data_IF_768644520235
#
_entry.id   IF_768644520235
#
_cell.length_a   1.000
_cell.length_b   1.000
_cell.length_c   1.000
_cell.angle_alpha   90.00
_cell.angle_beta   90.00
_cell.angle_gamma   90.00
#
_symmetry.space_group_name_H-M   'P 1'
#
loop_
_entity.id
_entity.type
_entity.pdbx_description
1 polymer ?
#
# COMPACT_ATOMS: atom_id res chain seq x y z
N UNK A 1 -8.25 -37.79 58.48
CA UNK A 1 -8.68 -36.38 57.70
C UNK A 1 -8.28 -36.49 56.39
N UNK A 2 -9.62 -36.98 55.54
CA UNK A 2 -9.61 -37.61 54.13
C UNK A 2 -9.42 -36.35 53.18
N UNK A 3 -9.25 -35.97 52.90
CA UNK A 3 -8.64 -34.43 51.97
C UNK A 3 -9.85 -34.76 50.93
N UNK A 4 -10.41 -33.96 50.69
CA UNK A 4 -11.38 -34.02 49.99
C UNK A 4 -11.45 -33.49 48.56
N UNK A 5 -10.99 -34.79 47.56
CA UNK A 5 -10.61 -34.19 45.98
C UNK A 5 -11.68 -32.99 45.47
N UNK A 6 -10.90 -32.04 45.36
CA UNK A 6 -11.43 -30.26 45.12
C UNK A 6 -11.97 -30.80 43.53
N UNK A 7 -13.64 -31.06 43.39
CA UNK A 7 -13.97 -31.26 41.87
C UNK A 7 -13.66 -30.01 40.90
N UNK A 8 -13.73 -30.52 39.32
CA UNK A 8 -13.12 -30.06 38.23
C UNK A 8 -13.73 -28.42 38.57
N UNK A 9 -14.85 -28.21 38.67
CA UNK A 9 -16.11 -27.12 38.74
C UNK A 9 -15.65 -26.05 39.81
N UNK A 10 -15.10 -26.82 41.42
CA UNK A 10 -14.15 -26.08 42.18
C UNK A 10 -12.94 -25.20 41.82
N UNK A 11 -12.04 -26.21 41.39
CA UNK A 11 -10.93 -25.57 40.33
C UNK A 11 -11.26 -24.35 39.41
N UNK A 12 -12.14 -24.15 38.58
CA UNK A 12 -12.34 -23.44 37.50
C UNK A 12 -12.79 -22.24 38.28
N UNK A 13 -13.60 -22.28 39.40
CA UNK A 13 -14.14 -20.83 40.11
C UNK A 13 -12.44 -20.20 40.72
N UNK A 14 -11.53 -20.90 41.13
CA UNK A 14 -10.75 -20.18 41.07
C UNK A 14 -9.86 -19.53 39.76
N UNK A 15 -10.21 -19.22 38.79
CA UNK A 15 -9.44 -19.05 37.51
C UNK A 15 -10.80 -17.73 37.36
N UNK A 16 -11.71 -17.93 37.53
CA UNK A 16 -13.12 -16.83 37.65
C UNK A 16 -12.92 -16.00 38.32
N UNK A 17 -12.85 -16.66 39.53
CA UNK A 17 -12.71 -15.74 40.29
C UNK A 17 -11.48 -14.43 41.02
N UNK A 18 -10.74 -14.63 40.12
CA UNK A 18 -9.06 -14.04 39.92
C UNK A 18 -8.99 -14.01 38.58
N UNK A 19 -9.51 -12.42 38.51
CA UNK A 19 -9.14 -11.57 37.23
C UNK A 19 -7.71 -11.92 36.42
N UNK A 20 -6.76 -11.83 37.03
CA UNK A 20 -5.55 -11.63 37.19
C UNK A 20 -5.58 -13.00 36.61
N UNK A 21 -5.64 -14.57 37.24
CA UNK A 21 -5.18 -15.49 36.78
C UNK A 21 -6.06 -15.68 35.53
N UNK A 22 -7.42 -15.30 35.46
CA UNK A 22 -7.76 -15.24 33.97
C UNK A 22 -7.34 -14.72 32.77
N UNK A 23 -6.56 -13.18 33.41
CA UNK A 23 -6.07 -12.90 31.87
C UNK A 23 -5.09 -13.06 31.92
N UNK A 24 -4.21 -14.11 32.90
CA UNK A 24 -2.74 -14.04 32.75
C UNK A 24 -2.88 -15.83 31.49
N UNK A 25 -4.30 -16.21 32.23
CA UNK A 25 -4.36 -17.76 31.52
C UNK A 25 -5.10 -17.29 30.35
N UNK A 26 -5.59 -16.42 29.42
CA UNK A 26 -6.46 -15.84 28.44
C UNK A 26 -5.38 -15.77 27.58
N UNK A 27 -3.86 -14.91 28.02
CA UNK A 27 -3.01 -14.25 27.12
C UNK A 27 -2.38 -15.72 26.76
N UNK A 28 -1.60 -16.40 27.70
CA UNK A 28 -0.95 -17.74 27.45
C UNK A 28 -1.17 -18.41 26.72
N UNK A 29 -2.65 -18.82 26.30
CA UNK A 29 -3.28 -19.57 25.69
C UNK A 29 -3.28 -18.77 24.39
N UNK A 30 -3.77 -17.47 24.08
CA UNK A 30 -3.87 -16.81 22.80
C UNK A 30 -2.30 -16.68 22.12
N UNK A 31 -1.17 -16.31 22.90
CA UNK A 31 0.09 -16.43 22.36
C UNK A 31 0.33 -18.06 22.07
N UNK A 32 0.39 -18.99 22.84
CA UNK A 32 0.22 -19.95 21.82
C UNK A 32 -0.54 -20.47 20.53
N UNK A 33 -1.68 -20.14 20.89
CA UNK A 33 -1.91 -20.20 19.37
C UNK A 33 -1.51 -19.13 17.85
N UNK A 34 -1.30 -18.12 18.80
CA UNK A 34 -0.42 -17.23 17.73
C UNK A 34 0.70 -17.62 17.32
N UNK A 35 1.58 -18.22 17.97
CA UNK A 35 2.63 -18.82 17.85
C UNK A 35 2.73 -19.62 16.84
N UNK A 36 1.76 -20.42 16.81
CA UNK A 36 1.53 -21.98 16.25
C UNK A 36 1.54 -21.41 14.62
N UNK A 37 0.46 -20.20 14.53
CA UNK A 37 0.06 -19.91 13.44
C UNK A 37 1.09 -18.49 12.64
N UNK A 38 1.66 -18.08 13.23
CA UNK A 38 2.63 -16.44 12.79
C UNK A 38 4.16 -17.26 12.63
N UNK A 39 4.08 -18.34 13.66
CA UNK A 39 5.71 -19.01 13.55
C UNK A 39 6.07 -18.92 12.36
N UNK A 40 5.35 -20.40 11.80
CA UNK A 40 5.74 -20.66 10.00
C UNK A 40 6.15 -19.88 9.74
N UNK A 41 4.74 -18.40 9.22
CA UNK A 41 4.87 -17.35 8.43
C UNK A 41 6.68 -16.98 8.13
N UNK A 42 7.49 -17.39 9.29
CA UNK A 42 8.73 -16.14 9.24
C UNK A 42 9.59 -17.17 8.07
N UNK A 43 9.60 -18.41 8.09
CA UNK A 43 9.96 -19.51 7.59
C UNK A 43 9.59 -19.81 6.21
N UNK A 44 8.32 -19.37 5.85
CA UNK A 44 7.77 -20.16 4.61
C UNK A 44 8.57 -19.11 3.63
N UNK A 45 9.33 -19.32 2.49
CA UNK A 45 9.53 -18.58 1.60
C UNK A 45 8.40 -18.32 0.27
N UNK A 46 7.62 -18.80 0.07
CA UNK A 46 6.56 -19.29 -1.31
C UNK A 46 5.14 -18.77 -0.69
N UNK A 47 5.24 -17.62 0.76
CA UNK A 47 3.60 -17.26 1.00
C UNK A 47 3.72 -15.88 -0.17
N UNK A 48 4.72 -15.55 -0.67
CA UNK A 48 4.85 -14.43 -1.55
C UNK A 48 5.41 -15.10 -2.66
N UNK A 49 4.87 -14.77 -4.34
CA UNK A 49 5.25 -14.95 -5.65
C UNK A 49 6.80 -14.23 -5.73
N UNK A 50 7.81 -14.93 -6.45
CA UNK A 50 8.60 -13.72 -7.05
C UNK A 50 8.21 -13.56 -8.17
N UNK A 51 8.11 -11.98 -8.31
CA UNK A 51 7.13 -11.57 -9.69
C UNK A 51 8.51 -10.55 -10.14
N UNK A 52 9.04 -10.58 -11.11
CA UNK A 52 10.17 -9.57 -12.01
C UNK A 52 9.33 -8.42 -12.37
N UNK A 53 10.01 -6.98 -12.02
CA UNK A 53 9.40 -5.81 -12.30
C UNK A 53 8.95 -5.03 -10.89
N UNK A 54 8.80 -6.09 -9.78
CA UNK A 54 8.75 -5.35 -8.09
C UNK A 54 9.74 -4.62 -7.72
N UNK A 55 9.32 -3.43 -7.31
CA UNK A 55 10.27 -2.37 -6.72
C UNK A 55 9.71 -1.80 -5.76
N UNK A 56 10.78 -1.20 -4.26
CA UNK A 56 10.37 -0.17 -3.58
C UNK A 56 9.44 0.88 -4.24
N UNK A 57 8.76 1.95 -3.95
CA UNK A 57 7.88 2.89 -4.18
C UNK A 57 9.14 4.18 -4.45
N UNK A 58 8.81 4.63 -5.45
CA UNK A 58 10.03 6.22 -5.18
C UNK A 58 9.77 6.99 -4.47
N UNK A 59 10.48 7.91 -4.12
CA UNK A 59 9.92 8.95 -3.30
C UNK A 59 8.94 9.83 -3.15
N UNK A 60 8.63 10.29 -4.66
CA UNK A 60 6.94 11.15 -4.93
C UNK A 60 6.08 9.80 -5.06
N UNK A 61 6.56 8.11 -5.40
CA UNK A 61 5.30 7.67 -5.02
C UNK A 61 5.01 7.16 -4.04
N UNK A 62 6.16 7.04 -2.85
CA UNK A 62 5.53 6.81 -1.37
C UNK A 62 4.72 8.28 -0.82
N UNK A 63 5.28 9.59 -0.97
CA UNK A 63 4.78 10.81 -0.72
C UNK A 63 3.30 10.90 -1.29
N UNK A 64 3.03 10.38 -2.13
CA UNK A 64 1.57 10.21 -2.63
C UNK A 64 0.51 8.71 -2.00
N UNK A 65 1.41 8.27 -1.76
CA UNK A 65 0.90 7.35 -0.48
C UNK A 65 0.31 7.63 0.41
N UNK A 66 1.41 8.20 1.17
CA UNK A 66 1.24 9.03 2.64
C UNK A 66 -0.33 9.91 2.44
N UNK A 67 -0.50 10.66 1.02
CA UNK A 67 -1.39 11.50 1.04
C UNK A 67 -2.83 10.77 0.70
N UNK A 68 -2.52 9.93 0.44
CA UNK A 68 -3.76 8.77 0.17
C UNK A 68 -4.48 7.86 1.41
N UNK A 69 -3.01 8.01 1.71
CA UNK A 69 -3.70 7.27 3.43
C UNK A 69 -3.90 8.64 4.53
N UNK A 70 -3.50 9.47 4.33
CA UNK A 70 -3.79 10.78 5.01
C UNK A 70 -4.99 11.53 4.88
N UNK A 71 -5.64 11.03 3.52
CA UNK A 71 -7.02 11.85 3.48
C UNK A 71 -8.01 10.66 2.92
N UNK A 72 -7.48 9.33 3.34
CA UNK A 72 -8.63 7.88 3.57
C UNK A 72 -9.10 7.82 2.77
N UNK A 73 -8.78 7.75 1.71
CA UNK A 73 -9.25 6.93 0.24
C UNK A 73 -9.55 5.69 0.31
N UNK A 74 -8.82 4.91 1.30
CA UNK A 74 -8.92 3.80 1.00
C UNK A 74 -10.36 3.31 1.83
N UNK A 75 -10.82 4.48 2.70
CA UNK A 75 -12.25 4.01 3.47
C UNK A 75 -12.99 4.11 2.24
N UNK A 76 -13.29 4.49 1.03
CA UNK A 76 -14.15 4.41 0.16
C UNK A 76 -13.53 3.50 -1.33
N UNK A 77 -12.23 3.18 -1.49
CA UNK A 77 -11.83 3.00 -2.34
C UNK A 77 -11.13 1.71 -1.83
N UNK A 78 -10.89 0.65 -2.67
CA UNK A 78 -10.04 -0.97 -2.45
C UNK A 78 -8.89 -1.00 -3.25
N UNK A 79 -8.15 -1.76 -2.87
CA UNK A 79 -6.94 -1.78 -3.70
C UNK A 79 -6.45 -3.01 -4.06
N UNK A 80 -7.38 -3.55 -3.72
CA UNK A 80 -6.96 -5.44 -3.93
C UNK A 80 -8.29 -6.04 -4.80
N UNK A 81 -8.02 -6.45 -6.10
CA UNK A 81 -9.05 -7.58 -6.70
C UNK A 81 -8.84 -9.11 -6.37
N UNK A 82 -9.89 -9.42 -6.47
CA UNK A 82 -10.31 -10.78 -5.66
C UNK A 82 -10.05 -11.94 -7.00
N UNK A 83 -9.82 -13.45 -6.29
CA UNK A 83 -9.60 -13.74 -7.69
C UNK A 83 -11.05 -14.80 -7.73
N UNK A 84 -12.59 -13.32 -8.31
CA UNK A 84 -13.95 -13.55 -8.46
C UNK A 84 -14.22 -13.21 -10.03
N UNK A 85 -14.59 -14.21 -10.91
CA UNK A 85 -14.48 -14.09 -12.07
C UNK A 85 -15.18 -12.68 -12.37
N UNK A 86 -16.36 -12.14 -11.80
CA UNK A 86 -17.07 -10.67 -11.45
C UNK A 86 -16.13 -9.67 -11.52
N UNK A 87 -14.88 -9.57 -10.46
CA UNK A 87 -13.98 -8.75 -10.51
C UNK A 87 -12.93 -8.58 -11.42
N UNK A 88 -12.66 -9.99 -11.76
CA UNK A 88 -11.82 -10.12 -12.96
C UNK A 88 -12.54 -9.34 -14.53
N UNK A 89 -13.70 -9.52 -14.53
CA UNK A 89 -13.96 -8.88 -15.67
C UNK A 89 -14.07 -7.61 -15.49
N UNK A 90 -14.70 -7.50 -14.57
CA UNK A 90 -14.53 -5.71 -13.81
C UNK A 90 -13.38 -4.64 -14.20
N UNK A 91 -12.58 -5.58 -13.65
CA UNK A 91 -11.21 -4.67 -12.79
C UNK A 91 -10.07 -5.15 -13.63
N UNK A 92 -10.15 -6.26 -13.97
CA UNK A 92 -8.88 -6.67 -14.67
C UNK A 92 -8.10 -7.92 -13.92
N UNK A 93 -6.99 -8.84 -14.14
CA UNK A 93 -6.32 -9.59 -13.51
C UNK A 93 -6.35 -9.31 -11.84
N UNK A 94 -6.57 -10.43 -11.22
CA UNK A 94 -6.28 -10.13 -9.89
C UNK A 94 -5.54 -10.47 -8.83
N UNK A 95 -5.29 -9.42 -7.86
CA UNK A 95 -4.74 -8.81 -6.97
C UNK A 95 -3.11 -9.91 -6.45
N UNK A 96 -2.12 -9.90 -6.57
CA UNK A 96 -0.72 -10.47 -6.21
C UNK A 96 -0.49 -10.28 -5.23
N UNK A 97 -0.10 -11.34 -4.06
CA UNK A 97 0.58 -10.87 -3.05
C UNK A 97 2.31 -9.85 -2.88
N UNK A 98 3.28 -10.27 -4.11
CA UNK A 98 3.64 -9.38 -4.89
C UNK A 98 3.60 -8.22 -4.72
N UNK A 99 2.29 -7.67 -5.05
CA UNK A 99 1.89 -6.10 -5.25
C UNK A 99 2.04 -5.26 -4.06
N UNK A 100 1.67 -5.60 -3.16
CA UNK A 100 1.45 -5.50 -1.46
C UNK A 100 2.68 -5.55 -0.87
N UNK A 101 3.57 -6.27 -0.97
CA UNK A 101 4.67 -6.81 -0.03
C UNK A 101 5.48 -5.70 0.23
N UNK A 102 5.84 -4.60 -0.66
CA UNK A 102 6.50 -3.45 0.45
C UNK A 102 5.31 -2.17 1.11
N UNK A 103 3.96 -2.20 1.22
CA UNK A 103 2.87 -1.96 1.64
C UNK A 103 2.83 -2.07 3.12
N UNK A 104 2.75 -1.25 4.29
CA UNK A 104 3.11 -0.82 5.80
C UNK A 104 1.94 0.42 6.32
N UNK A 105 1.10 0.12 6.26
CA UNK A 105 0.24 -1.22 6.16
C UNK A 105 -0.23 -1.18 4.86
N UNK A 106 -1.19 -2.46 4.73
CA UNK A 106 -1.84 -2.69 3.28
C UNK A 106 -2.80 -2.11 2.99
N UNK A 107 -2.60 -1.39 1.94
CA UNK A 107 -4.21 -0.98 1.76
C UNK A 107 -5.52 -0.95 0.89
N UNK A 108 -5.75 -2.37 0.85
CA UNK A 108 -6.32 -3.69 0.41
C UNK A 108 -7.93 -3.23 0.44
N UNK A 109 -8.47 -2.18 1.59
CA UNK A 109 -10.00 -1.76 2.05
C UNK A 109 -10.92 -2.97 1.85
N UNK A 110 -11.94 -2.47 2.93
CA UNK A 110 -13.20 -3.49 2.36
C UNK A 110 -14.33 -3.22 1.68
N UNK A 111 -14.13 -1.74 1.73
CA UNK A 111 -15.12 -1.07 0.84
C UNK A 111 -14.99 -1.03 -0.64
N UNK A 112 -16.08 -0.56 -0.93
CA UNK A 112 -16.06 -0.48 -2.67
C UNK A 112 -17.26 0.93 -2.63
N UNK A 113 -16.96 2.03 -2.28
CA UNK A 113 -18.38 2.87 -2.42
C UNK A 113 -17.51 3.75 -3.87
N UNK A 114 -16.65 3.84 -3.90
CA UNK A 114 -15.86 3.79 -5.06
C UNK A 114 -14.99 2.46 -5.95
N UNK A 115 -14.70 2.58 -7.19
CA UNK A 115 -13.85 1.28 -7.78
C UNK A 115 -12.70 0.93 -6.98
N UNK A 116 -12.46 0.03 -7.29
CA UNK A 116 -11.59 -0.46 -6.85
C UNK A 116 -10.15 0.19 -8.00
N UNK A 117 -8.53 0.40 -7.18
CA UNK A 117 -7.67 1.11 -7.58
C UNK A 117 -6.88 0.42 -8.08
N UNK A 118 -6.76 -0.90 -8.15
CA UNK A 118 -5.70 -1.98 -8.23
C UNK A 118 -4.81 -2.01 -9.66
N UNK A 119 -5.68 -1.39 -10.08
CA UNK A 119 -5.75 -1.43 -11.73
C UNK A 119 -5.71 -0.05 -12.33
N UNK A 120 -5.82 0.78 -11.61
CA UNK A 120 -5.66 2.33 -12.21
C UNK A 120 -4.79 2.71 -12.67
N UNK A 121 -3.65 2.76 -12.81
CA UNK A 121 -2.54 2.92 -13.60
C UNK A 121 -2.14 3.30 -14.49
N UNK A 122 -2.11 3.83 -15.81
CA UNK A 122 -2.62 3.62 -17.10
C UNK A 122 -3.57 3.67 -17.47
N UNK A 123 -4.51 3.36 -16.95
CA UNK A 123 -6.40 3.82 -17.26
C UNK A 123 -6.72 5.06 -17.97
N UNK A 124 -6.50 5.87 -17.09
CA UNK A 124 -6.87 7.33 -17.11
C UNK A 124 -5.70 8.01 -17.54
N UNK A 125 -5.15 8.61 -18.33
CA UNK A 125 -4.37 10.37 -18.50
C UNK A 125 -3.97 11.11 -16.61
N UNK A 126 -3.34 11.68 -16.42
CA UNK A 126 -2.97 12.47 -15.62
C UNK A 126 -4.00 13.77 -15.63
N UNK A 127 -4.27 14.68 -16.48
CA UNK A 127 -5.14 15.61 -16.53
C UNK A 127 -6.52 15.20 -16.26
N UNK A 128 -6.99 13.56 -16.20
CA UNK A 128 -8.09 12.92 -16.18
C UNK A 128 -8.03 12.73 -14.40
N UNK A 129 -7.00 12.09 -14.06
CA UNK A 129 -7.22 12.66 -12.50
C UNK A 129 -6.88 13.62 -11.70
N UNK A 130 -6.37 14.44 -12.26
CA UNK A 130 -6.55 15.75 -11.64
C UNK A 130 -7.97 16.49 -11.66
N UNK A 131 -8.77 16.42 -12.54
CA UNK A 131 -9.82 16.98 -13.00
C UNK A 131 -10.81 16.42 -11.66
N UNK A 132 -10.61 14.85 -12.17
CA UNK A 132 -11.45 13.96 -11.22
C UNK A 132 -11.43 14.44 -9.42
N UNK A 133 -10.13 14.59 -9.01
CA UNK A 133 -9.76 15.04 -7.75
C UNK A 133 -10.01 16.22 -7.18
N UNK A 134 -9.98 16.70 -8.43
CA UNK A 134 -10.33 18.88 -8.21
C UNK A 134 -11.77 18.56 -7.92
N UNK A 135 -12.44 18.05 -8.92
CA UNK A 135 -14.07 17.94 -8.82
C UNK A 135 -14.59 16.50 -9.54
N UNK A 136 -14.78 15.73 -9.03
CA UNK A 136 -15.45 14.28 -9.24
C UNK A 136 -16.59 14.10 -10.03
N UNK A 137 -17.77 15.67 -9.83
CA UNK A 137 -18.73 15.61 -10.34
C UNK A 137 -18.35 16.27 -11.74
N UNK A 138 -17.52 16.24 -12.37
CA UNK A 138 -17.57 17.18 -13.40
C UNK A 138 -16.86 16.26 -14.15
N UNK A 139 -16.45 15.31 -14.26
CA UNK A 139 -16.41 13.31 -14.50
C UNK A 139 -17.40 12.91 -14.70
N UNK A 140 -18.07 12.70 -13.75
CA UNK A 140 -18.98 11.87 -13.06
C UNK A 140 -19.98 12.22 -11.94
N UNK A 141 -21.56 13.45 -12.80
CA UNK A 141 -22.02 13.68 -12.38
C UNK A 141 -22.53 13.37 -11.06
N UNK A 142 -22.75 12.36 -10.86
CA UNK A 142 -23.50 11.36 -10.34
C UNK A 142 -22.55 10.80 -8.46
N UNK A 143 -21.45 11.63 -8.91
CA UNK A 143 -20.62 11.15 -8.13
C UNK A 143 -20.61 11.75 -6.58
N UNK A 144 -20.29 10.84 -5.84
CA UNK A 144 -20.60 11.16 -4.29
C UNK A 144 -19.26 11.31 -3.89
N UNK A 145 -18.09 11.17 -4.36
CA UNK A 145 -16.77 11.17 -3.75
C UNK A 145 -16.47 12.75 -3.48
N UNK A 146 -15.63 13.57 -2.62
CA UNK A 146 -16.10 14.66 -2.07
C UNK A 146 -14.25 15.23 -3.33
N UNK A 147 -14.53 17.04 -3.21
CA UNK A 147 -13.24 17.02 -4.08
C UNK A 147 -12.08 17.57 -2.79
N UNK A 148 -10.81 17.31 -3.90
CA UNK A 148 -9.67 17.21 -3.49
C UNK A 148 -8.66 18.62 -3.64
N UNK A 149 -9.62 20.30 -4.16
CA UNK A 149 -8.77 21.04 -4.80
C UNK A 149 -7.36 21.54 -3.68
N UNK A 150 -7.35 21.31 -2.76
CA UNK A 150 -6.37 22.08 -1.99
C UNK A 150 -5.31 20.95 -2.38
N UNK A 151 -5.44 19.93 -2.81
CA UNK A 151 -4.21 19.29 -3.82
C UNK A 151 -3.15 20.13 -4.61
N UNK A 152 -3.75 20.59 -5.50
CA UNK A 152 -3.10 21.19 -6.66
C UNK A 152 -2.80 22.18 -6.26
N UNK A 153 -3.33 23.07 -5.11
CA UNK A 153 -2.24 24.32 -4.45
C UNK A 153 -1.70 24.44 -3.26
N UNK A 154 -1.52 23.24 -2.76
CA UNK A 154 -0.75 22.88 -1.86
C UNK A 154 0.32 22.11 -2.36
N UNK A 155 1.79 23.01 -1.26
CA UNK A 155 3.41 22.07 -2.19
C UNK A 155 3.49 21.06 -1.07
N UNK A 156 4.17 20.37 -2.16
CA UNK A 156 4.90 19.03 -1.51
C UNK A 156 5.73 19.33 -0.50
N UNK A 157 5.79 18.83 0.94
CA UNK A 157 6.50 18.82 2.11
C UNK A 157 7.53 17.61 1.23
N UNK A 158 8.27 17.65 0.94
CA UNK A 158 9.48 16.40 0.57
C UNK A 158 10.72 16.67 1.56
N UNK A 159 11.08 17.20 2.55
CA UNK A 159 12.39 17.25 3.17
C UNK A 159 12.30 16.17 4.47
N UNK A 160 11.40 15.60 4.42
CA UNK A 160 11.63 14.29 5.50
C UNK A 160 11.13 13.11 4.58
N UNK A 161 11.20 12.86 3.05
CA UNK A 161 11.09 12.30 2.57
C UNK A 161 11.96 10.91 3.14
N UNK A 162 13.72 11.02 2.97
CA UNK A 162 14.78 10.25 3.29
C UNK A 162 14.23 9.67 4.55
N UNK A 163 13.87 10.34 5.67
CA UNK A 163 13.13 9.79 6.77
C UNK A 163 12.11 8.41 6.47
N UNK A 164 11.21 8.63 5.45
CA UNK A 164 10.44 7.81 5.50
C UNK A 164 10.51 6.78 4.92
N UNK A 165 11.48 6.54 3.62
CA UNK A 165 12.22 5.90 3.24
C UNK A 165 13.22 5.09 4.37
N UNK A 166 13.75 5.27 5.35
CA UNK A 166 14.08 4.55 6.26
C UNK A 166 13.34 4.02 7.39
N UNK A 167 12.55 4.90 7.59
CA UNK A 167 11.24 3.97 8.29
C UNK A 167 10.57 2.66 7.67
N UNK A 168 10.52 2.94 6.10
CA UNK A 168 9.90 1.53 5.20
C UNK A 168 11.18 0.05 5.64
N UNK A 169 12.67 0.77 5.20
CA UNK A 169 13.71 -0.24 5.27
C UNK A 169 14.06 -0.85 6.82
N UNK A 170 13.13 -0.10 7.89
CA UNK A 170 13.32 -0.86 8.92
C UNK A 170 12.15 -1.68 9.33
N UNK A 171 10.83 -1.79 8.33
CA UNK A 171 10.23 -2.91 8.02
C UNK A 171 10.54 -3.93 7.15
N UNK A 172 11.48 -3.99 6.80
CA UNK A 172 11.65 -4.76 5.51
C UNK A 172 11.91 -4.28 4.06
N UNK A 173 11.41 -2.98 4.13
CA UNK A 173 11.25 -2.46 2.34
C UNK A 173 12.80 -2.74 2.08
N UNK A 174 13.35 -2.89 0.83
CA UNK A 174 15.01 -3.10 0.25
C UNK A 174 14.96 -2.03 -0.33
N UNK A 175 15.24 -0.35 0.40
CA UNK A 175 15.79 0.77 0.06
C UNK A 175 17.42 0.65 0.57
N UNK A 176 17.78 0.82 -0.55
CA UNK A 176 19.17 1.26 -0.44
C UNK A 176 19.90 2.24 0.27
N UNK A 177 21.15 2.22 0.28
CA UNK A 177 21.52 3.25 0.85
C UNK A 177 22.10 4.74 0.57
N UNK A 178 22.22 4.29 -1.14
CA UNK A 178 22.05 5.58 -2.37
C UNK A 178 20.59 5.74 -2.47
N UNK A 179 19.67 5.11 -2.70
CA UNK A 179 18.43 5.60 -2.81
C UNK A 179 17.67 6.23 -1.62
N UNK A 180 18.09 6.12 -0.48
CA UNK A 180 17.89 6.97 0.73
C UNK A 180 18.66 8.76 0.61
N UNK A 181 19.85 8.26 0.29
CA UNK A 181 20.86 9.62 0.15
C UNK A 181 20.36 10.37 -0.89
N UNK A 182 19.47 10.12 -2.35
CA UNK A 182 18.91 10.70 -2.90
C UNK A 182 17.63 11.09 -3.10
N UNK A 183 17.29 10.46 -1.93
CA UNK A 183 15.83 10.80 -2.12
C UNK A 183 14.76 11.92 -2.60
N UNK A 184 15.94 12.96 -2.01
CA UNK A 184 14.82 14.71 -2.58
C UNK A 184 15.49 14.73 -3.47
N UNK A 185 16.62 14.37 -4.28
CA UNK A 185 16.93 14.92 -5.52
C UNK A 185 16.43 13.37 -6.95
N UNK A 186 15.83 12.46 -6.75
CA UNK A 186 14.71 11.59 -7.14
C UNK A 186 13.69 11.95 -7.23
N UNK A 187 13.20 12.53 -6.13
CA UNK A 187 11.73 13.28 -6.26
C UNK A 187 11.52 14.22 -7.04
N UNK A 188 12.38 15.34 -7.48
CA UNK A 188 12.47 16.01 -7.95
C UNK A 188 12.59 15.64 -10.03
N UNK A 189 14.09 14.35 -9.71
CA UNK A 189 14.06 13.98 -11.00
C UNK A 189 12.91 13.09 -11.61
N UNK A 190 11.75 13.23 -10.78
CA UNK A 190 10.72 12.52 -11.58
C UNK A 190 9.34 13.08 -11.63
N UNK A 191 9.25 14.31 -11.49
CA UNK A 191 8.32 15.58 -11.70
C UNK A 191 8.97 16.38 -12.58
N UNK A 192 10.14 16.35 -13.47
CA UNK A 192 10.74 17.45 -13.98
C UNK A 192 11.68 16.60 -15.25
N UNK A 193 11.07 16.22 -16.17
CA UNK A 193 11.99 15.34 -17.10
C UNK A 193 13.37 16.37 -17.90
N UNK A 194 13.50 17.56 -17.29
CA UNK A 194 14.04 18.46 -17.69
C UNK A 194 15.78 18.38 -17.08
N UNK A 195 15.22 17.46 -15.17
CA UNK A 195 16.27 17.90 -14.22
C UNK A 195 17.52 16.89 -14.86
N UNK A 196 18.64 17.09 -14.30
CA UNK A 196 19.98 16.81 -15.17
C UNK A 196 20.16 15.23 -14.61
N UNK A 197 20.00 14.91 -13.30
CA UNK A 197 19.47 13.39 -12.29
C UNK A 197 18.55 12.24 -12.64
N UNK A 198 17.74 12.68 -13.76
CA UNK A 198 16.75 12.08 -14.41
C UNK A 198 17.27 10.29 -15.08
N UNK A 199 18.70 10.04 -15.80
CA UNK A 199 19.11 9.25 -16.02
C UNK A 199 19.57 8.26 -14.75
N UNK A 200 20.21 9.15 -13.64
CA UNK A 200 20.58 8.29 -12.39
C UNK A 200 19.18 7.79 -11.68
N UNK A 201 17.93 8.66 -11.32
CA UNK A 201 17.16 8.20 -10.93
C UNK A 201 16.71 6.93 -11.77
N UNK A 202 16.48 6.93 -13.14
CA UNK A 202 16.20 6.17 -13.76
C UNK A 202 16.89 4.79 -13.42
N UNK A 203 18.07 4.65 -13.28
CA UNK A 203 19.20 3.16 -13.14
C UNK A 203 18.66 2.98 -11.45
N UNK A 204 18.32 3.88 -10.46
CA UNK A 204 17.89 3.99 -9.44
C UNK A 204 16.31 3.51 -8.95
N UNK A 205 15.55 3.54 -10.09
CA UNK A 205 14.07 2.66 -9.99
C UNK A 205 13.78 2.86 -11.24
N UNK A 206 14.33 2.02 -11.87
CA UNK A 206 13.53 0.98 -13.09
C UNK A 206 11.86 1.25 -13.76
N UNK A 207 11.42 1.68 -14.63
CA UNK A 207 10.30 1.82 -15.23
C UNK A 207 9.17 2.49 -14.27
N UNK A 208 10.02 3.42 -13.64
CA UNK A 208 9.67 4.79 -13.16
C UNK A 208 8.98 5.68 -14.07
N UNK A 209 7.58 6.65 -13.78
CA UNK A 209 7.48 7.36 -14.86
C UNK A 209 8.17 8.77 -14.48
N UNK A 210 8.49 9.40 -15.42
CA UNK A 210 8.90 10.70 -14.83
C UNK A 210 8.16 11.74 -15.74
N UNK A 211 7.59 12.71 -15.52
CA UNK A 211 6.60 13.11 -16.02
C UNK A 211 6.32 14.53 -15.10
N UNK A 212 5.82 16.16 -15.44
CA UNK A 212 5.24 16.32 -14.40
C UNK A 212 3.59 15.73 -14.75
N UNK A 213 3.05 15.45 -13.36
CA UNK A 213 1.75 14.80 -13.29
C UNK A 213 0.73 15.55 -12.80
N UNK A 214 0.63 16.92 -12.17
CA UNK A 214 -0.65 17.78 -12.63
C UNK A 214 -0.84 18.80 -13.67
N UNK A 215 0.60 19.09 -14.99
CA UNK A 215 0.53 20.15 -15.68
C UNK A 215 0.88 21.14 -14.76
N UNK A 216 1.52 21.39 -13.85
CA UNK A 216 2.19 22.53 -13.23
C UNK A 216 4.10 22.69 -12.83
N UNK A 217 4.58 22.91 -14.27
CA UNK A 217 6.15 22.69 -14.28
C UNK A 217 6.74 23.68 -13.06
N UNK A 218 6.04 24.36 -12.67
CA UNK A 218 6.60 25.42 -11.46
C UNK A 218 7.00 25.05 -9.92
N UNK A 219 6.17 24.48 -9.52
CA UNK A 219 5.90 23.58 -8.64
C UNK A 219 5.90 22.45 -8.58
N UNK A 220 6.53 21.63 -7.23
CA UNK A 220 5.24 20.18 -6.96
C UNK A 220 4.44 20.38 -5.94
N UNK A 221 3.34 19.76 -6.13
CA UNK A 221 2.41 19.85 -5.33
C UNK A 221 2.32 18.50 -5.02
N UNK A 222 1.47 18.16 -4.08
CA UNK A 222 0.63 17.39 -3.79
C UNK A 222 -0.41 16.80 -4.47
N UNK A 223 -0.69 17.13 -5.33
CA UNK A 223 -1.38 16.62 -6.78
C UNK A 223 -0.51 15.43 -7.70
N UNK A 224 0.53 16.00 -7.82
CA UNK A 224 1.86 15.21 -8.09
C UNK A 224 1.97 14.01 -7.32
N UNK A 225 2.01 13.72 -6.68
CA UNK A 225 2.72 12.90 -5.40
C UNK A 225 1.42 12.10 -5.60
N UNK A 226 -0.05 12.39 -5.23
CA UNK A 226 -0.74 11.46 -5.39
C UNK A 226 -1.29 10.95 -6.59
N UNK A 227 -1.24 11.54 -7.93
CA UNK A 227 -1.45 11.46 -9.45
C UNK A 227 -0.33 10.20 -9.70
N UNK A 228 0.77 10.97 -9.67
CA UNK A 228 2.36 9.67 -9.80
C UNK A 228 2.19 8.00 -8.79
N UNK A 229 1.32 8.29 -7.26
CA UNK A 229 1.21 7.27 -6.77
C UNK A 229 0.09 6.56 -7.31
N UNK A 230 -1.02 6.78 -7.94
CA UNK A 230 -2.14 6.37 -8.38
C UNK A 230 -1.88 5.78 -9.72
N UNK A 231 -1.00 6.44 -10.60
CA UNK A 231 -0.90 5.68 -12.14
C UNK A 231 0.28 5.31 -11.88
N UNK A 232 1.15 4.50 -11.38
CA UNK A 232 2.37 3.10 -10.79
C UNK A 232 1.35 2.29 -10.44
N UNK A 233 -0.06 2.34 -10.17
CA UNK A 233 -0.49 1.30 -9.47
C UNK A 233 -1.00 0.27 -10.57
N UNK A 234 -0.90 -0.95 -10.18
CA UNK A 234 -1.05 -2.56 -11.10
C UNK A 234 0.08 -2.28 -12.65
N UNK A 235 0.85 -1.37 -12.38
CA UNK A 235 2.08 -1.03 -13.87
C UNK A 235 3.39 -1.88 -13.42
N UNK A 236 3.75 -2.38 -12.25
CA UNK A 236 4.66 -3.07 -11.92
C UNK A 236 4.89 -4.47 -12.33
N UNK A 237 3.51 -5.10 -12.42
CA UNK A 237 3.64 -6.78 -12.37
C UNK A 237 2.91 -6.30 -14.19
N UNK A 238 3.95 -7.60 -15.09
CA UNK A 238 3.38 -7.98 -16.10
C UNK A 238 2.33 -8.53 -16.59
N UNK A 239 0.99 -8.68 -16.18
CA UNK A 239 -0.29 -9.38 -16.03
C UNK A 239 -0.10 -10.91 -17.40
N UNK A 240 0.55 -10.35 -18.21
CA UNK A 240 0.49 -11.29 -19.90
C UNK A 240 1.40 -11.81 -19.45
N UNK A 241 2.43 -12.20 -18.80
CA UNK A 241 3.04 -13.59 -18.06
C UNK A 241 2.66 -14.48 -17.53
N UNK A 242 1.30 -13.70 -16.17
CA UNK A 242 0.65 -14.89 -15.89
C UNK A 242 -0.41 -15.47 -16.68
N UNK A 243 -0.45 -16.49 -16.77
CA UNK A 243 -1.82 -17.23 -17.11
C UNK A 243 -2.29 -17.82 -16.07
N UNK A 244 -3.41 -18.43 -16.50
CA UNK A 244 -4.45 -19.57 -15.43
C UNK A 244 -3.72 -20.88 -14.64
N UNK A 245 -3.02 -21.03 -15.91
CA UNK A 245 -2.18 -22.42 -15.66
C UNK A 245 -0.87 -22.41 -15.01
N UNK A 246 0.54 -20.77 -14.74
CA UNK A 246 0.93 -21.02 -14.26
C UNK A 246 0.46 -21.08 -12.44
N UNK A 247 -0.64 -20.87 -12.28
CA UNK A 247 -0.80 -21.11 -10.80
C UNK A 247 0.34 -20.67 -9.91
N UNK A 248 0.62 -19.34 -9.79
CA UNK A 248 1.58 -18.91 -9.34
C UNK A 248 0.90 -17.91 -7.72
N UNK A 249 0.68 -19.32 -6.94
CA UNK A 249 0.44 -18.89 -5.51
C UNK A 249 1.77 -18.54 -4.68
#
# INVERSE_FOLDING_TARGET
MKGRAMSVFTRHQVIEKNSILLVIGILLVIAIGGMVEIGPLFYLKSTIEKVEGMRPYTPLELAGRNIYVREGCYLCHSQMIRPLRDEVERYGHFSLAAESMYDHPFQWGSKRTGPDLARVGSKYSDEWHVTHLMDPRSIVPQSVMPGYPFLATSDLDYTSIAAHLRANRKVGVPYTDEQIEHAVDDLRAQVNPDEPKVAEFQKRYPKAAVRDFDGNPGRITEMDALVGYLQMLGTLVDFKLYDDKANLR
#
